data_IF_608263294971
#
_entry.id   IF_608263294971
#
_cell.length_a   1.000
_cell.length_b   1.000
_cell.length_c   1.000
_cell.angle_alpha   90.00
_cell.angle_beta   90.00
_cell.angle_gamma   90.00
#
_symmetry.space_group_name_H-M   'P 1'
#
loop_
_entity.id
_entity.type
_entity.pdbx_description
1 polymer ?
#
# COMPACT_ATOMS: atom_id res chain seq x y z
N UNK A 1 -27.46 28.78 2.50
CA UNK A 1 -26.77 27.18 3.19
C UNK A 1 -27.30 26.11 2.21
N UNK A 2 -26.26 26.06 1.59
CA UNK A 2 -26.66 24.63 0.37
C UNK A 2 -26.37 23.42 1.00
N UNK A 3 -27.47 22.73 0.91
CA UNK A 3 -27.79 21.25 1.84
C UNK A 3 -26.98 20.30 0.48
N UNK A 4 -25.71 19.79 0.81
CA UNK A 4 -25.00 19.03 0.11
C UNK A 4 -26.19 18.04 -0.28
N UNK A 5 -26.80 17.50 -1.89
CA UNK A 5 -27.63 16.23 -1.71
C UNK A 5 -26.80 14.74 -1.27
N UNK A 6 -26.62 14.32 -0.33
CA UNK A 6 -26.09 12.83 -0.55
C UNK A 6 -26.22 12.04 -1.59
N UNK A 7 -25.24 11.35 -1.88
CA UNK A 7 -25.13 10.48 -3.80
C UNK A 7 -26.28 10.03 -3.18
N UNK A 8 -26.81 8.76 -2.57
CA UNK A 8 -28.37 8.15 -2.43
C UNK A 8 -29.41 9.01 -2.99
N UNK A 9 -29.87 10.27 -2.45
CA UNK A 9 -30.50 11.02 -2.64
C UNK A 9 -30.39 11.72 -3.97
N UNK A 10 -29.12 11.89 -4.78
CA UNK A 10 -28.89 12.38 -6.22
C UNK A 10 -29.60 10.95 -7.17
N UNK A 11 -28.74 9.83 -6.76
CA UNK A 11 -29.00 8.38 -7.87
C UNK A 11 -30.82 8.51 -7.35
N UNK A 12 -31.40 8.91 -6.40
CA UNK A 12 -33.53 8.68 -6.40
C UNK A 12 -33.99 9.54 -7.16
N UNK A 13 -33.45 10.35 -7.26
CA UNK A 13 -33.62 11.95 -7.79
C UNK A 13 -33.35 11.68 -9.59
N UNK A 14 -32.26 11.32 -9.76
CA UNK A 14 -32.06 10.69 -11.00
C UNK A 14 -33.10 9.83 -11.64
N UNK A 15 -33.30 8.47 -10.61
CA UNK A 15 -33.76 7.61 -10.85
C UNK A 15 -35.70 7.98 -11.57
N UNK A 16 -35.54 9.06 -10.58
CA UNK A 16 -37.39 9.03 -10.27
C UNK A 16 -37.50 10.41 -11.63
N UNK A 17 -36.51 11.37 -12.33
CA UNK A 17 -36.72 11.96 -13.45
C UNK A 17 -36.48 11.03 -14.72
N UNK A 18 -35.52 9.82 -14.70
CA UNK A 18 -35.70 9.16 -15.93
C UNK A 18 -36.78 8.24 -15.77
N UNK A 19 -37.13 7.78 -15.00
CA UNK A 19 -38.60 6.73 -15.06
C UNK A 19 -38.27 5.71 -15.51
N UNK A 20 -39.26 5.23 -16.49
CA UNK A 20 -38.97 3.77 -17.59
C UNK A 20 -37.78 4.10 -18.09
N UNK A 21 -37.99 4.90 -18.85
CA UNK A 21 -36.41 4.58 -19.45
C UNK A 21 -35.24 4.11 -19.12
N UNK A 22 -35.03 5.00 -17.98
CA UNK A 22 -33.55 4.40 -17.36
C UNK A 22 -33.77 3.28 -16.88
N UNK A 23 -34.88 2.70 -16.58
CA UNK A 23 -34.93 1.46 -16.04
C UNK A 23 -34.63 0.24 -16.79
N UNK A 24 -35.75 0.91 -18.00
CA UNK A 24 -34.99 -0.21 -19.35
C UNK A 24 -33.43 -0.14 -19.53
N UNK A 25 -33.33 0.53 -19.33
CA UNK A 25 -31.45 1.02 -19.38
C UNK A 25 -30.96 -0.23 -18.73
N UNK A 26 -30.99 -0.15 -17.33
CA UNK A 26 -30.88 -0.61 -16.42
C UNK A 26 -31.12 -2.20 -16.36
N UNK A 27 -32.26 -2.70 -17.15
CA UNK A 27 -32.68 -3.92 -17.22
C UNK A 27 -31.73 -4.57 -18.57
N UNK A 28 -31.58 -3.52 -19.51
CA UNK A 28 -30.29 -3.84 -20.71
C UNK A 28 -29.51 -4.25 -20.10
N UNK A 29 -28.95 -3.58 -19.42
CA UNK A 29 -26.74 -3.55 -18.92
C UNK A 29 -26.87 -4.49 -18.31
N UNK A 30 -27.94 -4.63 -17.14
CA UNK A 30 -27.72 -6.10 -16.38
C UNK A 30 -27.95 -7.42 -17.38
N UNK A 31 -29.06 -7.27 -18.35
CA UNK A 31 -29.12 -8.54 -19.27
C UNK A 31 -28.01 -8.52 -19.91
N UNK A 32 -27.14 -7.56 -20.66
CA UNK A 32 -26.20 -7.42 -21.56
C UNK A 32 -25.28 -7.93 -20.88
N UNK A 33 -24.65 -7.95 -19.32
CA UNK A 33 -23.56 -8.57 -18.79
C UNK A 33 -23.63 -9.45 -17.74
N UNK A 34 -24.94 -10.60 -17.89
CA UNK A 34 -24.76 -11.60 -17.48
C UNK A 34 -24.11 -12.34 -18.53
N UNK A 35 -23.09 -12.92 -17.69
CA UNK A 35 -22.50 -14.06 -18.75
C UNK A 35 -23.44 -15.03 -18.79
N UNK A 36 -24.18 -15.77 -20.52
CA UNK A 36 -25.02 -16.66 -20.31
C UNK A 36 -23.83 -17.91 -19.85
N UNK A 37 -24.08 -18.44 -18.18
CA UNK A 37 -24.29 -19.56 -17.69
C UNK A 37 -24.87 -20.62 -18.33
N UNK A 38 -24.54 -21.06 -19.19
CA UNK A 38 -25.57 -22.88 -19.83
C UNK A 38 -24.85 -23.53 -18.72
N UNK A 39 -25.75 -23.48 -17.60
CA UNK A 39 -25.64 -23.99 -16.25
C UNK A 39 -26.03 -25.82 -17.49
N UNK A 40 -25.15 -26.36 -17.23
CA UNK A 40 -25.36 -27.79 -17.09
C UNK A 40 -25.78 -28.32 -15.62
N UNK A 41 -26.48 -29.01 -15.71
CA UNK A 41 -27.47 -29.01 -14.53
C UNK A 41 -26.59 -30.09 -13.53
N UNK A 42 -25.98 -29.16 -12.79
CA UNK A 42 -24.76 -29.67 -11.97
C UNK A 42 -25.18 -30.56 -10.85
N UNK A 43 -24.69 -31.54 -10.22
CA UNK A 43 -25.67 -32.37 -9.24
C UNK A 43 -25.30 -31.56 -8.11
N UNK A 44 -26.72 -31.79 -6.98
CA UNK A 44 -26.84 -30.82 -5.85
C UNK A 44 -26.51 -31.22 -4.30
N UNK A 45 -24.82 -30.89 -4.18
CA UNK A 45 -24.32 -31.35 -3.13
C UNK A 45 -23.07 -31.12 -2.94
N UNK A 46 -22.48 -30.33 -4.30
CA UNK A 46 -20.97 -29.47 -3.68
C UNK A 46 -21.60 -28.20 -3.61
N UNK A 47 -21.33 -27.67 -2.63
CA UNK A 47 -21.13 -26.45 -2.48
C UNK A 47 -20.48 -25.72 -3.27
N UNK A 48 -20.93 -24.87 -3.96
CA UNK A 48 -20.70 -24.06 -5.39
C UNK A 48 -19.07 -23.63 -4.79
N UNK A 49 -18.02 -24.21 -4.81
CA UNK A 49 -16.50 -24.10 -5.02
C UNK A 49 -16.32 -22.92 -5.84
N UNK A 50 -16.31 -22.12 -6.81
CA UNK A 50 -16.50 -21.62 -7.46
C UNK A 50 -17.30 -20.04 -7.40
N UNK A 51 -18.44 -19.93 -6.67
CA UNK A 51 -19.24 -19.11 -5.58
C UNK A 51 -17.86 -18.58 -4.82
N UNK A 52 -17.10 -19.16 -4.02
CA UNK A 52 -16.21 -18.40 -3.16
C UNK A 52 -14.95 -17.96 -3.63
N UNK A 53 -14.54 -18.18 -5.04
CA UNK A 53 -13.75 -17.33 -5.73
C UNK A 53 -14.33 -16.25 -6.57
N UNK A 54 -15.28 -15.99 -7.09
CA UNK A 54 -16.20 -15.20 -7.59
C UNK A 54 -15.76 -13.65 -7.23
N UNK A 55 -14.98 -13.06 -7.77
CA UNK A 55 -14.52 -11.46 -8.06
C UNK A 55 -15.68 -10.68 -7.43
N UNK A 56 -17.73 -10.55 -8.29
CA UNK A 56 -18.36 -9.82 -7.97
C UNK A 56 -19.57 -10.79 -7.79
N UNK A 57 -20.00 -10.34 -6.33
CA UNK A 57 -21.16 -10.73 -6.01
C UNK A 57 -22.13 -10.29 -6.44
N UNK A 58 -23.04 -11.47 -7.10
CA UNK A 58 -24.06 -11.74 -7.96
C UNK A 58 -25.46 -10.80 -7.43
N UNK A 59 -25.40 -11.16 -5.87
CA UNK A 59 -26.83 -10.31 -5.00
C UNK A 59 -26.22 -8.52 -5.37
N UNK A 60 -25.16 -8.22 -5.87
CA UNK A 60 -24.69 -6.77 -5.39
C UNK A 60 -24.93 -6.62 -6.80
N UNK A 61 -24.82 -6.85 -7.89
CA UNK A 61 -24.66 -6.20 -9.20
C UNK A 61 -26.38 -5.34 -9.69
N UNK A 62 -27.52 -6.00 -9.14
CA UNK A 62 -28.46 -4.32 -9.65
C UNK A 62 -27.91 -3.12 -8.57
N UNK A 63 -27.42 -3.37 -7.65
CA UNK A 63 -27.04 -2.23 -6.84
C UNK A 63 -25.92 -1.59 -7.31
N UNK A 64 -24.83 -2.15 -8.06
CA UNK A 64 -23.85 -1.32 -9.12
C UNK A 64 -24.46 -1.08 -10.35
N UNK A 65 -25.34 -1.63 -10.66
CA UNK A 65 -25.89 -1.30 -11.74
C UNK A 65 -27.01 0.50 -11.70
N UNK A 66 -27.29 0.23 -10.62
CA UNK A 66 -28.34 2.05 -10.20
C UNK A 66 -26.81 2.82 -10.15
N UNK A 67 -25.76 2.88 -10.16
CA UNK A 67 -24.87 3.68 -10.11
C UNK A 67 -23.92 3.98 -11.60
N UNK A 68 -24.15 2.93 -11.79
CA UNK A 68 -23.71 2.87 -13.51
C UNK A 68 -24.47 3.68 -14.38
N UNK A 69 -26.05 3.24 -14.22
CA UNK A 69 -26.74 4.16 -15.37
C UNK A 69 -27.31 5.62 -14.95
N UNK A 70 -27.13 5.44 -13.72
CA UNK A 70 -27.12 7.39 -13.56
C UNK A 70 -25.97 8.24 -13.98
N UNK A 71 -25.00 7.28 -14.09
CA UNK A 71 -23.25 8.53 -14.97
C UNK A 71 -23.89 8.08 -16.33
N UNK A 72 -24.15 7.18 -16.58
CA UNK A 72 -24.23 7.02 -18.35
C UNK A 72 -25.87 7.71 -18.62
N UNK A 73 -26.51 8.34 -18.12
CA UNK A 73 -27.49 9.02 -18.55
C UNK A 73 -27.56 9.77 -19.38
N UNK A 74 -26.24 10.62 -20.15
CA UNK A 74 -26.56 11.45 -21.12
C UNK A 74 -26.32 10.66 -22.36
N UNK A 75 -25.86 9.23 -22.70
CA UNK A 75 -25.43 9.25 -23.76
C UNK A 75 -25.85 7.32 -24.01
N UNK A 76 -26.71 7.24 -22.73
CA UNK A 76 -27.23 5.33 -22.34
C UNK A 76 -26.14 4.69 -23.51
N UNK A 77 -24.86 4.82 -23.96
CA UNK A 77 -24.11 3.82 -24.85
C UNK A 77 -23.31 2.74 -24.01
N UNK A 78 -23.79 2.62 -22.79
CA UNK A 78 -23.06 1.53 -21.53
C UNK A 78 -21.92 1.58 -21.52
N UNK A 79 -21.61 2.56 -21.73
CA UNK A 79 -19.68 3.20 -21.55
C UNK A 79 -19.57 4.49 -20.42
N UNK A 80 -18.62 4.20 -19.49
CA UNK A 80 -18.81 5.57 -19.08
C UNK A 80 -17.12 5.58 -19.06
N UNK A 81 -16.82 7.02 -18.75
CA UNK A 81 -15.16 7.55 -18.90
C UNK A 81 -14.90 7.21 -17.49
N UNK A 82 -13.46 7.40 -17.28
CA UNK A 82 -12.53 7.69 -15.69
C UNK A 82 -13.29 8.21 -15.32
N UNK A 83 -13.40 9.27 -15.53
CA UNK A 83 -14.68 10.55 -14.60
C UNK A 83 -15.64 10.27 -13.90
N UNK A 84 -16.70 10.04 -14.68
CA UNK A 84 -18.07 9.48 -14.44
C UNK A 84 -18.00 8.07 -13.49
N UNK A 85 -16.99 6.90 -13.73
CA UNK A 85 -16.36 6.24 -12.94
C UNK A 85 -16.09 6.43 -11.33
N UNK A 86 -15.30 7.27 -11.31
CA UNK A 86 -14.71 7.90 -10.50
C UNK A 86 -15.70 8.49 -9.47
N UNK A 87 -16.89 9.40 -9.91
CA UNK A 87 -17.54 10.16 -9.37
C UNK A 87 -18.58 9.20 -8.50
N UNK A 88 -19.14 7.85 -9.97
CA UNK A 88 -20.10 6.99 -9.26
C UNK A 88 -19.38 5.81 -7.84
N UNK A 89 -18.41 5.96 -8.47
CA UNK A 89 -17.47 5.38 -7.00
C UNK A 89 -18.36 5.64 -5.52
N UNK A 90 -17.39 7.26 -5.69
CA UNK A 90 -17.89 8.11 -4.55
C UNK A 90 -19.42 7.89 -3.77
N UNK A 91 -20.16 7.19 -4.39
CA UNK A 91 -21.84 7.65 -4.14
C UNK A 91 -21.91 6.02 -3.14
N UNK A 92 -21.59 5.02 -3.57
CA UNK A 92 -21.96 3.86 -3.26
C UNK A 92 -21.26 3.83 -1.62
N UNK A 93 -22.41 3.59 -0.85
CA UNK A 93 -22.75 3.41 0.62
C UNK A 93 -21.45 2.66 0.76
N UNK A 94 -20.79 1.40 0.83
CA UNK A 94 -19.91 0.76 1.00
C UNK A 94 -18.38 1.52 0.58
N UNK A 95 -18.19 2.21 -0.10
CA UNK A 95 -17.37 2.85 -0.50
C UNK A 95 -17.12 4.34 0.42
N UNK A 96 -17.75 4.84 0.69
CA UNK A 96 -17.74 5.83 2.19
C UNK A 96 -16.42 6.33 2.86
N UNK A 97 -15.75 4.99 2.73
CA UNK A 97 -14.16 4.97 3.63
C UNK A 97 -13.16 4.94 2.73
N UNK A 98 -13.22 4.75 1.37
CA UNK A 98 -12.21 4.70 0.44
C UNK A 98 -11.46 6.15 0.05
N UNK A 99 -10.36 5.94 0.76
CA UNK A 99 -9.31 6.92 0.39
C UNK A 99 -8.81 7.16 -1.04
N UNK A 100 -8.90 8.16 -1.38
CA UNK A 100 -8.40 8.84 -3.25
C UNK A 100 -7.14 7.58 -3.25
N UNK A 101 -5.99 7.47 -2.54
CA UNK A 101 -4.74 6.44 -3.03
C UNK A 101 -5.49 5.61 -3.19
N UNK A 102 -6.49 4.65 -2.52
CA UNK A 102 -6.68 3.02 -2.69
C UNK A 102 -7.82 3.44 -4.21
N UNK A 103 -8.39 3.74 -4.13
CA UNK A 103 -8.95 4.25 -5.52
C UNK A 103 -7.73 4.26 -6.60
N UNK A 104 -7.04 5.49 -6.56
CA UNK A 104 -5.99 5.17 -7.64
C UNK A 104 -4.69 3.83 -7.57
N UNK A 105 -4.72 3.17 -6.44
CA UNK A 105 -4.46 1.97 -6.89
C UNK A 105 -5.18 0.89 -7.37
N UNK A 106 -6.51 0.73 -7.05
CA UNK A 106 -7.19 -0.13 -8.02
C UNK A 106 -7.17 -0.01 -9.60
N UNK A 107 -7.45 1.12 -9.45
CA UNK A 107 -6.96 1.85 -11.17
C UNK A 107 -5.79 1.73 -11.59
N UNK A 108 -4.59 1.80 -11.05
CA UNK A 108 -3.58 0.75 -11.74
C UNK A 108 -3.17 0.06 -11.64
N UNK A 109 -3.97 -1.29 -10.73
CA UNK A 109 -4.02 -2.64 -10.40
C UNK A 109 -4.51 -2.94 -11.80
N UNK A 110 -5.54 -2.39 -12.25
CA UNK A 110 -6.67 -2.77 -13.46
C UNK A 110 -6.38 -2.26 -14.74
N UNK A 111 -5.17 -1.39 -14.80
CA UNK A 111 -4.07 -1.06 -15.65
C UNK A 111 -5.83 0.57 -16.38
N UNK A 112 -6.65 1.13 -15.60
CA UNK A 112 -7.26 1.57 -15.83
C UNK A 112 -7.09 3.06 -16.31
N UNK A 113 -6.47 3.67 -17.39
CA UNK A 113 -6.30 5.03 -17.73
C UNK A 113 -7.04 5.95 -17.90
N UNK A 114 -6.83 7.11 -18.15
CA UNK A 114 -7.74 8.64 -17.89
C UNK A 114 -8.66 8.55 -19.18
N UNK A 115 -8.29 7.95 -19.80
CA UNK A 115 -9.13 7.61 -21.45
C UNK A 115 -9.78 6.45 -21.42
N UNK A 116 -9.55 5.99 -20.61
CA UNK A 116 -10.48 4.19 -20.95
C UNK A 116 -11.95 4.65 -20.63
N UNK A 117 -12.27 4.07 -21.62
CA UNK A 117 -14.11 3.38 -21.93
C UNK A 117 -14.28 2.82 -20.82
N UNK A 118 -15.18 2.22 -19.73
CA UNK A 118 -15.24 1.43 -18.31
C UNK A 118 -16.88 0.80 -19.30
N UNK A 119 -16.98 -0.11 -19.32
CA UNK A 119 -17.77 -1.24 -19.02
C UNK A 119 -18.88 -1.28 -18.18
N UNK A 120 -20.23 -1.86 -17.97
CA UNK A 120 -21.02 -2.01 -16.86
C UNK A 120 -19.97 -3.44 -16.04
N UNK A 121 -19.79 -4.17 -17.05
CA UNK A 121 -18.49 -5.55 -16.28
C UNK A 121 -17.31 -4.58 -15.15
N UNK A 122 -16.79 -3.84 -16.35
CA UNK A 122 -15.49 -3.72 -15.23
C UNK A 122 -15.68 -2.52 -14.29
N UNK A 123 -16.85 -1.95 -14.32
CA UNK A 123 -17.55 -1.24 -13.16
C UNK A 123 -17.61 -2.05 -12.18
N UNK A 124 -18.48 -2.91 -12.65
CA UNK A 124 -18.41 -3.51 -11.55
C UNK A 124 -17.57 -4.77 -10.67
N UNK A 125 -16.43 -4.83 -11.43
CA UNK A 125 -15.07 -5.39 -10.98
C UNK A 125 -14.46 -4.38 -10.45
N UNK A 126 -14.63 -3.08 -10.80
CA UNK A 126 -13.60 -2.20 -9.89
C UNK A 126 -14.34 -2.01 -8.43
N UNK A 127 -15.59 -2.07 -8.36
CA UNK A 127 -16.46 -1.93 -7.07
C UNK A 127 -15.86 -2.83 -6.27
N UNK A 128 -16.18 -4.10 -6.57
CA UNK A 128 -15.80 -5.55 -5.97
C UNK A 128 -14.50 -5.35 -5.25
N UNK A 129 -13.43 -5.06 -6.34
CA UNK A 129 -11.95 -4.77 -5.63
C UNK A 129 -11.76 -3.75 -4.64
N UNK A 130 -11.96 -2.85 -5.14
CA UNK A 130 -12.27 -1.45 -3.87
C UNK A 130 -12.78 -1.92 -2.61
N UNK A 131 -14.01 -2.61 -2.61
CA UNK A 131 -14.62 -2.82 -1.56
C UNK A 131 -13.61 -4.23 -1.06
N UNK A 132 -13.05 -4.45 -1.26
CA UNK A 132 -12.24 -5.89 -0.81
C UNK A 132 -10.54 -5.17 -0.10
N UNK A 133 -10.47 -3.95 -1.00
CA UNK A 133 -9.34 -3.22 -0.50
C UNK A 133 -9.52 -2.57 1.04
N UNK A 134 -10.82 -2.13 0.50
CA UNK A 134 -10.72 -1.24 1.66
C UNK A 134 -10.64 -2.45 3.30
N UNK A 135 -11.74 -3.63 3.08
CA UNK A 135 -11.26 -4.88 4.31
C UNK A 135 -10.02 -5.00 4.76
N UNK A 136 -9.12 -4.66 3.84
CA UNK A 136 -7.45 -4.68 3.78
C UNK A 136 -6.98 -3.92 4.59
N UNK A 137 -7.66 -3.00 5.15
CA UNK A 137 -7.39 -1.97 5.39
C UNK A 137 -5.89 -1.96 6.39
N UNK A 138 -6.22 -2.41 7.32
CA UNK A 138 -4.74 -2.64 8.78
C UNK A 138 -3.55 -3.08 7.56
N UNK A 139 -3.76 -3.20 6.77
CA UNK A 139 -2.01 -3.57 6.26
C UNK A 139 -1.72 -2.43 5.42
N UNK A 140 -2.93 -1.78 4.86
CA UNK A 140 -2.45 -0.91 3.26
C UNK A 140 -2.10 0.49 3.86
N UNK A 141 -2.61 0.59 5.56
CA UNK A 141 -2.55 1.60 6.14
C UNK A 141 -1.49 1.67 6.74
N UNK A 142 -0.69 1.06 7.03
CA UNK A 142 0.78 0.32 7.56
C UNK A 142 1.84 0.32 6.73
N UNK A 143 1.54 -0.52 5.65
CA UNK A 143 2.12 -0.50 4.46
C UNK A 143 2.49 0.76 3.30
N UNK A 144 3.46 1.59 3.05
CA UNK A 144 3.40 2.93 2.57
C UNK A 144 4.25 2.29 1.66
N UNK A 145 3.57 2.02 0.09
CA UNK A 145 3.95 1.43 -1.03
C UNK A 145 5.30 2.29 -1.14
N UNK A 146 5.61 3.86 -1.24
CA UNK A 146 6.76 4.68 -1.50
C UNK A 146 7.79 4.14 -0.76
N UNK A 147 7.57 3.83 0.57
CA UNK A 147 8.54 3.68 1.29
C UNK A 147 8.71 2.11 1.97
N UNK A 148 8.17 1.21 1.49
CA UNK A 148 8.66 -0.23 0.78
C UNK A 148 9.64 0.14 -0.43
N UNK A 149 9.26 -0.11 -1.01
CA UNK A 149 10.26 0.61 -2.73
C UNK A 149 11.52 0.83 -2.01
N UNK A 150 11.82 2.36 -1.31
CA UNK A 150 12.83 2.60 -0.87
C UNK A 150 13.24 1.90 -0.30
N UNK A 151 13.26 0.80 0.43
CA UNK A 151 13.52 0.32 1.64
C UNK A 151 14.22 -0.97 1.16
N UNK A 152 13.42 -1.24 0.07
CA UNK A 152 14.01 -2.74 -0.85
C UNK A 152 15.25 -1.95 -1.78
N UNK A 153 14.93 -0.67 -2.42
CA UNK A 153 16.05 -0.61 -2.81
C UNK A 153 17.54 -0.48 -2.30
N UNK A 154 17.14 0.46 -1.03
CA UNK A 154 18.36 -0.05 -0.30
C UNK A 154 19.23 -1.03 -0.80
N UNK A 155 18.28 -2.02 0.40
CA UNK A 155 18.91 -3.34 0.44
C UNK A 155 19.28 -4.58 -0.73
N UNK A 156 18.48 -4.35 -2.02
CA UNK A 156 19.12 -3.88 -3.00
C UNK A 156 20.53 -3.45 -2.99
N UNK A 157 20.68 -2.44 -2.69
CA UNK A 157 22.21 -1.75 -3.03
C UNK A 157 23.10 -2.12 -2.15
N UNK A 158 22.69 -2.52 -0.77
CA UNK A 158 23.52 -3.74 -0.33
C UNK A 158 23.93 -4.86 -0.49
N UNK A 159 23.08 -5.48 -1.55
CA UNK A 159 23.06 -6.95 -1.85
C UNK A 159 24.06 -6.51 -3.06
N UNK A 160 24.44 -5.61 -3.91
CA UNK A 160 24.69 -5.36 -4.98
C UNK A 160 26.27 -4.96 -4.58
N UNK A 161 26.71 -4.61 -3.41
CA UNK A 161 28.01 -4.04 -3.11
C UNK A 161 29.02 -5.70 -2.74
N UNK A 162 28.42 -6.67 -3.03
CA UNK A 162 29.17 -8.41 -3.00
C UNK A 162 29.15 -8.38 -4.15
N UNK A 163 30.42 -9.08 -4.35
CA UNK A 163 30.65 -9.67 -5.79
C UNK A 163 29.67 -10.12 -6.16
N UNK A 164 28.81 -9.99 -7.53
CA UNK A 164 28.15 -10.80 -7.80
C UNK A 164 27.85 -12.23 -8.78
N UNK A 165 26.89 -13.15 -8.75
CA UNK A 165 27.84 -13.86 -9.12
C UNK A 165 27.91 -14.24 -10.69
N UNK A 166 29.50 -14.91 -11.27
CA UNK A 166 29.29 -14.93 -12.55
C UNK A 166 28.29 -15.59 -13.13
N UNK A 167 27.36 -15.82 -12.60
CA UNK A 167 26.03 -16.50 -13.08
C UNK A 167 25.25 -15.62 -13.51
N UNK A 168 24.89 -15.10 -12.15
CA UNK A 168 23.03 -13.98 -12.30
C UNK A 168 23.71 -13.09 -11.26
N UNK A 169 23.09 -12.21 -11.43
CA UNK A 169 22.86 -10.44 -10.58
C UNK A 169 21.99 -10.36 -9.73
N UNK A 170 20.91 -11.80 -9.14
CA UNK A 170 20.20 -11.78 -8.27
C UNK A 170 20.77 -12.66 -7.11
N UNK A 171 22.33 -13.14 -7.39
CA UNK A 171 22.71 -14.50 -5.71
C UNK A 171 24.10 -13.69 -6.00
N UNK A 172 24.67 -14.06 -4.53
CA UNK A 172 26.02 -13.49 -4.09
C UNK A 172 27.06 -15.16 -3.76
N UNK A 173 28.12 -15.09 -3.84
CA UNK A 173 28.72 -16.29 -3.70
C UNK A 173 28.44 -16.55 -1.93
N UNK A 174 28.59 -16.91 -1.40
CA UNK A 174 28.76 -17.62 0.29
C UNK A 174 30.06 -16.79 0.46
N UNK A 175 31.39 -16.97 -0.03
CA UNK A 175 32.53 -16.21 -0.01
C UNK A 175 32.36 -14.83 0.43
N UNK A 176 31.67 -14.31 -0.61
CA UNK A 176 31.78 -12.76 -0.18
C UNK A 176 30.56 -12.45 0.81
N UNK A 177 29.91 -13.37 0.43
CA UNK A 177 29.17 -13.14 2.31
C UNK A 177 29.68 -12.82 3.32
N UNK A 178 30.73 -14.11 3.52
CA UNK A 178 32.12 -14.59 4.35
C UNK A 178 32.60 -12.90 4.81
N UNK A 179 33.02 -12.31 4.04
CA UNK A 179 34.04 -11.10 3.20
C UNK A 179 33.36 -10.11 4.75
N UNK A 180 31.60 -9.67 4.26
CA UNK A 180 31.06 -9.05 4.96
C UNK A 180 30.82 -8.71 6.17
N UNK A 181 30.85 -10.35 6.44
CA UNK A 181 30.81 -10.97 7.92
C UNK A 181 32.11 -10.70 8.73
N UNK A 182 33.04 -10.77 7.85
CA UNK A 182 34.33 -10.74 8.48
C UNK A 182 34.79 -9.20 8.75
N UNK A 183 34.23 -8.53 7.97
CA UNK A 183 34.33 -6.79 7.63
C UNK A 183 33.39 -6.24 8.94
N UNK A 184 32.56 -6.62 8.88
CA UNK A 184 31.61 -6.75 10.21
C UNK A 184 31.86 -6.89 11.55
N UNK A 185 33.07 -7.30 11.61
CA UNK A 185 34.43 -7.67 13.07
C UNK A 185 33.52 -8.99 13.22
N UNK A 186 32.45 -10.15 13.19
CA UNK A 186 31.87 -11.22 13.55
C UNK A 186 33.12 -12.36 14.11
N UNK A 187 33.17 -12.82 14.91
CA UNK A 187 33.84 -13.86 15.17
C UNK A 187 33.96 -15.10 14.43
N UNK A 188 34.70 -15.83 14.36
CA UNK A 188 35.06 -17.19 13.49
C UNK A 188 34.12 -18.34 13.65
N UNK A 189 33.50 -18.50 14.50
CA UNK A 189 32.85 -19.40 15.21
C UNK A 189 30.57 -19.01 14.81
N UNK A 190 31.41 -17.26 15.10
CA UNK A 190 29.63 -16.87 14.46
C UNK A 190 29.25 -16.69 13.23
N UNK A 191 30.66 -16.25 12.58
CA UNK A 191 30.67 -16.34 10.92
C UNK A 191 30.15 -17.79 10.31
N UNK A 192 30.81 -18.76 10.83
CA UNK A 192 30.71 -20.82 10.77
C UNK A 192 28.72 -20.60 10.90
N UNK A 193 28.35 -20.40 11.84
CA UNK A 193 27.38 -20.24 12.45
C UNK A 193 26.37 -19.51 11.35
N UNK A 194 26.47 -18.61 11.10
CA UNK A 194 25.36 -17.73 10.31
C UNK A 194 25.57 -18.34 8.89
N UNK A 195 26.39 -19.03 8.28
CA UNK A 195 26.52 -19.50 6.87
C UNK A 195 26.02 -20.92 6.93
N UNK A 196 26.14 -21.35 7.90
CA UNK A 196 25.27 -22.61 8.22
C UNK A 196 23.46 -22.68 8.61
N UNK A 197 23.43 -21.32 8.85
CA UNK A 197 21.73 -20.96 8.92
C UNK A 197 21.02 -20.64 7.37
N UNK A 198 21.98 -19.56 6.45
CA UNK A 198 21.55 -18.78 5.45
C UNK A 198 21.49 -20.20 4.54
N UNK A 199 20.93 -20.57 3.77
CA UNK A 199 20.27 -21.84 2.79
C UNK A 199 21.38 -20.99 1.94
N UNK A 200 22.09 -21.78 1.30
CA UNK A 200 22.76 -21.93 0.11
C UNK A 200 22.45 -22.79 -0.99
N UNK A 201 22.56 -22.70 -2.35
CA UNK A 201 22.21 -23.37 -4.06
C UNK A 201 23.49 -24.21 -3.51
N UNK A 202 23.22 -25.04 -4.68
CA UNK A 202 24.43 -26.58 -4.53
C UNK A 202 25.81 -25.89 -5.25
N UNK A 203 25.74 -24.32 -5.32
CA UNK A 203 26.50 -23.58 -6.00
C UNK A 203 27.15 -22.40 -5.18
N UNK A 204 27.15 -22.92 -3.80
CA UNK A 204 27.37 -22.20 -2.72
C UNK A 204 27.01 -20.62 -2.90
N UNK A 205 26.26 -20.36 -3.64
CA UNK A 205 25.06 -18.92 -3.70
C UNK A 205 23.96 -18.74 -3.31
N UNK A 206 23.40 -17.63 -2.50
CA UNK A 206 22.58 -16.98 -1.68
C UNK A 206 22.17 -16.28 -2.71
N UNK A 207 20.92 -15.98 -2.25
CA UNK A 207 19.45 -16.16 -3.03
C UNK A 207 19.52 -14.03 -2.41
N UNK A 208 19.15 -13.37 -3.33
CA UNK A 208 18.41 -11.90 -2.40
C UNK A 208 17.37 -11.89 -1.31
N UNK A 209 16.14 -13.21 -2.11
CA UNK A 209 15.51 -13.36 -0.99
C UNK A 209 16.24 -13.77 0.72
N UNK A 210 16.60 -15.02 0.48
CA UNK A 210 17.44 -15.12 1.80
C UNK A 210 18.16 -14.62 2.35
N UNK A 211 18.62 -13.62 1.73
CA UNK A 211 19.38 -11.81 2.06
C UNK A 211 18.48 -11.10 3.00
N UNK A 212 17.16 -11.47 2.27
CA UNK A 212 15.98 -10.19 2.64
C UNK A 212 15.62 -10.57 4.44
N UNK A 213 15.53 -12.40 4.63
CA UNK A 213 15.44 -12.83 5.98
C UNK A 213 16.38 -12.14 7.50
N UNK A 214 17.66 -11.68 6.89
CA UNK A 214 18.53 -11.42 7.87
C UNK A 214 18.80 -9.68 7.72
N UNK A 215 17.67 -8.83 7.43
CA UNK A 215 18.16 -7.22 7.04
C UNK A 215 18.82 -6.82 8.38
N UNK A 216 17.86 -7.21 9.28
CA UNK A 216 18.24 -6.33 10.53
C UNK A 216 19.88 -6.58 11.04
N UNK A 217 20.77 -7.54 10.57
CA UNK A 217 21.73 -8.29 10.81
C UNK A 217 22.69 -7.67 9.45
N UNK A 218 22.32 -7.28 8.67
CA UNK A 218 22.90 -6.86 7.54
C UNK A 218 23.45 -5.55 7.89
N UNK A 219 22.10 -4.52 7.91
CA UNK A 219 21.95 -3.26 8.35
C UNK A 219 23.25 -2.92 9.63
N UNK A 220 22.81 -3.88 10.63
CA UNK A 220 23.89 -3.41 11.87
C UNK A 220 25.36 -3.68 11.37
N UNK A 221 25.89 -4.56 10.21
CA UNK A 221 27.46 -4.95 10.08
C UNK A 221 27.84 -3.77 9.10
N UNK A 222 26.85 -3.12 8.38
CA UNK A 222 26.75 -2.24 7.65
C UNK A 222 27.41 -1.09 8.02
N UNK A 223 26.65 -0.87 9.27
CA UNK A 223 26.62 0.72 10.18
C UNK A 223 28.45 0.38 10.85
N UNK A 224 28.39 -0.87 11.13
CA UNK A 224 29.62 -1.31 12.24
C UNK A 224 31.05 -1.02 11.02
N UNK A 225 30.96 -1.62 9.85
CA UNK A 225 31.55 -1.59 8.62
C UNK A 225 32.07 0.05 8.45
N UNK A 226 30.74 1.18 7.67
CA UNK A 226 31.07 2.59 7.93
C UNK A 226 31.73 3.36 9.01
N UNK A 227 31.45 3.06 10.14
CA UNK A 227 31.71 3.48 11.18
C UNK A 227 33.18 3.33 11.44
N UNK A 228 33.47 2.06 11.86
CA UNK A 228 35.07 1.58 11.83
C UNK A 228 35.60 0.24 11.44
N UNK A 229 35.86 0.69 9.98
CA UNK A 229 36.24 -0.46 8.94
C UNK A 229 37.61 -0.79 9.50
N UNK A 230 38.70 -0.74 10.79
CA UNK A 230 39.72 -1.44 10.71
C UNK A 230 39.41 -2.45 12.37
N UNK A 231 37.73 -1.94 13.17
CA UNK A 231 37.99 -2.40 14.34
C UNK A 231 37.87 -3.98 14.34
N UNK A 232 38.88 -4.67 14.81
CA UNK A 232 39.13 -5.65 14.89
C UNK A 232 38.43 -6.65 16.57
N UNK A 233 37.92 -5.78 17.18
CA UNK A 233 36.97 -6.47 18.46
C UNK A 233 36.67 -7.59 18.21
N UNK A 234 36.57 -8.09 19.16
CA UNK A 234 36.10 -9.66 19.16
C UNK A 234 34.37 -9.58 19.83
N UNK A 235 34.58 -8.20 20.55
CA UNK A 235 33.44 -8.09 21.54
C UNK A 235 32.49 -7.06 21.01
N UNK A 236 31.94 -7.31 19.86
CA UNK A 236 31.55 -6.15 19.17
C UNK A 236 29.87 -6.45 19.15
N UNK A 237 29.61 -8.02 19.52
CA UNK A 237 28.11 -8.30 19.59
C UNK A 237 27.73 -9.32 20.72
N UNK A 238 28.56 -8.77 21.85
CA UNK A 238 27.81 -9.50 23.11
C UNK A 238 26.52 -9.01 23.19
N UNK A 239 25.55 -9.59 24.42
CA UNK A 239 24.23 -8.95 24.43
C UNK A 239 23.85 -8.29 24.84
N UNK A 240 24.66 -7.48 25.37
CA UNK A 240 24.74 -5.81 25.86
C UNK A 240 25.14 -4.75 24.55
N UNK A 241 25.28 -5.52 23.66
CA UNK A 241 25.42 -4.49 22.33
C UNK A 241 24.25 -4.39 21.49
N UNK A 242 23.83 -5.78 21.41
CA UNK A 242 22.33 -5.70 20.51
C UNK A 242 21.24 -4.97 20.98
N UNK A 243 20.95 -4.40 22.20
CA UNK A 243 19.64 -4.04 22.83
C UNK A 243 19.76 -2.22 21.92
N UNK A 244 21.20 -1.46 21.65
CA UNK A 244 21.39 -0.53 21.56
C UNK A 244 21.17 -0.74 19.39
N UNK A 245 21.05 -1.16 18.88
CA UNK A 245 20.42 -1.55 17.17
C UNK A 245 19.42 -0.92 17.24
N UNK A 246 18.77 -0.32 18.23
CA UNK A 246 17.43 0.38 17.44
C UNK A 246 17.16 1.95 16.99
N UNK A 247 18.50 2.07 15.90
CA UNK A 247 18.30 3.34 15.28
C UNK A 247 19.22 2.83 14.04
N UNK A 248 18.07 1.83 13.35
CA UNK A 248 18.32 1.46 11.94
C UNK A 248 18.46 2.83 11.14
N UNK A 249 19.23 2.47 9.39
CA UNK A 249 18.94 3.28 8.82
C UNK A 249 17.57 3.84 7.93
N UNK A 250 17.00 2.41 8.05
CA UNK A 250 15.62 2.43 7.62
C UNK A 250 14.28 2.90 7.53
N UNK A 251 14.67 3.83 9.45
CA UNK A 251 13.69 4.32 9.84
C UNK A 251 12.83 5.76 9.95
N UNK A 252 14.43 6.16 8.80
CA UNK A 252 13.64 7.17 8.27
C UNK A 252 12.26 7.44 7.30
N UNK A 253 11.29 8.91 8.36
CA UNK A 253 10.44 8.87 7.34
C UNK A 253 10.48 9.23 5.79
N UNK A 254 9.52 9.08 5.18
CA UNK A 254 9.53 9.71 3.13
C UNK A 254 9.81 10.79 3.44
N UNK A 255 10.83 11.50 2.30
CA UNK A 255 11.27 12.76 2.28
C UNK A 255 12.68 13.04 3.02
N UNK A 256 13.23 11.89 3.68
CA UNK A 256 14.65 12.32 4.46
C UNK A 256 15.16 10.92 3.44
N UNK A 257 16.67 11.12 4.12
CA UNK A 257 17.55 10.55 3.28
C UNK A 257 17.56 9.03 3.99
N UNK A 258 18.07 7.86 3.82
CA UNK A 258 17.74 6.42 4.33
C UNK A 258 19.45 6.57 5.08
N UNK A 259 19.65 7.33 5.37
CA UNK A 259 21.17 7.44 6.09
C UNK A 259 21.14 7.80 7.82
N UNK A 260 22.00 6.75 8.83
CA UNK A 260 22.00 7.33 10.36
C UNK A 260 22.31 8.43 10.81
N UNK A 261 23.06 9.11 10.24
CA UNK A 261 23.27 10.86 10.16
C UNK A 261 22.05 11.41 9.37
N UNK A 262 20.89 11.44 9.08
CA UNK A 262 19.97 12.17 8.64
C UNK A 262 19.34 13.44 9.39
N UNK A 263 19.82 14.55 9.25
CA UNK A 263 18.81 15.62 10.38
C UNK A 263 17.49 15.35 11.07
N UNK A 264 16.77 14.56 10.42
CA UNK A 264 15.59 13.34 11.49
C UNK A 264 16.04 13.10 12.07
N UNK A 265 16.87 11.43 12.06
CA UNK A 265 17.24 10.85 13.31
C UNK A 265 18.42 11.48 14.24
N UNK A 266 19.08 12.50 13.66
CA UNK A 266 19.74 13.43 14.82
C UNK A 266 19.09 14.22 16.08
N UNK A 267 17.94 14.93 14.74
CA UNK A 267 17.22 15.40 15.86
C UNK A 267 15.91 14.26 16.99
N UNK A 268 16.28 13.45 16.88
CA UNK A 268 15.61 12.23 17.48
C UNK A 268 15.95 11.57 18.34
N UNK A 269 17.42 11.48 18.27
CA UNK A 269 18.60 10.39 18.86
C UNK A 269 18.28 9.88 20.20
N UNK A 270 18.04 10.68 20.63
CA UNK A 270 18.18 10.80 22.27
C UNK A 270 16.44 9.98 22.99
N UNK A 271 15.75 9.60 21.81
CA UNK A 271 14.68 9.39 22.30
C UNK A 271 14.60 7.19 22.44
N UNK A 272 14.46 6.95 23.46
CA UNK A 272 14.32 5.33 23.13
C UNK A 272 13.75 4.87 22.15
N UNK A 273 14.48 3.70 21.64
CA UNK A 273 13.51 2.47 20.63
C UNK A 273 11.82 2.25 20.85
N UNK A 274 11.36 2.19 21.79
CA UNK A 274 10.21 2.17 21.80
C UNK A 274 9.50 2.82 21.77
N UNK A 275 9.57 4.37 22.81
CA UNK A 275 9.20 5.82 22.49
C UNK A 275 9.26 6.42 20.65
N UNK A 276 10.68 5.65 20.22
CA UNK A 276 10.45 6.25 18.79
C UNK A 276 9.70 5.64 17.44
N UNK A 277 9.16 4.17 17.50
CA UNK A 277 8.56 4.01 17.09
C UNK A 277 7.36 3.94 16.92
N UNK A 278 6.43 4.37 18.27
CA UNK A 278 5.47 4.78 18.84
C UNK A 278 4.93 6.11 18.44
N UNK A 279 6.39 6.86 18.45
CA UNK A 279 5.82 8.53 17.30
C UNK A 279 6.01 8.44 16.41
N UNK A 280 6.79 7.15 15.65
CA UNK A 280 6.40 7.46 14.16
C UNK A 280 5.07 6.78 13.39
N UNK A 281 4.55 5.86 14.20
CA UNK A 281 2.79 5.33 14.30
C UNK A 281 2.33 6.49 14.57
N UNK A 282 2.66 7.69 15.30
CA UNK A 282 1.79 8.50 15.65
C UNK A 282 1.48 9.92 14.66
N UNK A 283 2.77 9.91 14.11
CA UNK A 283 2.73 10.90 12.83
C UNK A 283 2.23 10.58 11.58
N UNK A 284 2.15 8.96 11.34
CA UNK A 284 1.82 8.64 9.93
C UNK A 284 0.20 9.31 9.78
N UNK A 285 -0.46 9.29 11.00
CA UNK A 285 -1.85 10.19 10.85
C UNK A 285 -1.42 11.39 10.39
N UNK A 286 -2.66 11.65 9.33
CA UNK A 286 -2.62 13.38 8.62
C UNK A 286 -2.83 14.47 9.65
N UNK A 287 -1.92 14.99 10.52
CA UNK A 287 -2.17 16.53 11.25
C UNK A 287 -2.82 17.01 10.13
N UNK A 288 -4.18 17.68 10.58
CA UNK A 288 -4.92 18.35 9.45
C UNK A 288 -3.88 20.30 10.10
N UNK A 289 -3.47 20.54 8.53
CA UNK A 289 -2.60 21.80 8.53
C UNK A 289 -2.95 22.75 9.64
N UNK A 290 -2.57 23.65 10.42
CA UNK A 290 -2.57 24.65 11.39
C UNK A 290 -3.23 25.75 11.17
N UNK A 291 -3.08 26.24 9.42
CA UNK A 291 -3.77 27.56 9.17
C UNK A 291 -5.38 27.16 9.49
N UNK A 292 -5.96 25.87 9.18
CA UNK A 292 -7.21 26.43 9.79
C UNK A 292 -7.94 27.26 10.76
N UNK A 293 -6.90 26.98 12.13
CA UNK A 293 -7.34 27.81 12.96
C UNK A 293 -6.82 29.20 13.43
N UNK A 294 -6.19 29.95 12.52
CA UNK A 294 -6.04 31.36 12.68
C UNK A 294 -6.57 32.33 11.89
N UNK A 295 -7.92 31.39 11.09
CA UNK A 295 -8.78 32.62 10.87
C UNK A 295 -10.16 32.62 11.41
N UNK A 296 -10.40 31.41 12.44
CA UNK A 296 -11.42 31.33 13.41
C UNK A 296 -11.72 32.85 14.58
N UNK A 297 -10.35 33.30 14.52
CA UNK A 297 -9.78 34.17 16.29
C UNK A 297 -9.84 35.68 15.93
N UNK A 298 -10.31 36.11 14.25
CA UNK A 298 -10.32 37.74 13.95
C UNK A 298 -11.25 37.86 13.51
N UNK A 299 -12.66 36.98 13.46
CA UNK A 299 -14.06 37.85 13.06
C UNK A 299 -14.79 38.14 14.19
N UNK A 300 -14.52 38.31 15.37
CA UNK A 300 -15.03 38.74 16.90
C UNK A 300 -14.17 39.67 17.50
N UNK A 301 -14.02 41.19 17.10
CA UNK A 301 -13.71 42.02 18.05
C UNK A 301 -13.87 42.97 16.70
N UNK A 302 -14.98 43.90 16.65
CA UNK A 302 -15.48 45.18 16.04
C UNK A 302 -16.68 45.56 17.35
N UNK A 303 -15.88 46.07 18.21
CA UNK A 303 -16.93 46.74 19.36
C UNK A 303 -17.41 47.93 18.43
N UNK A 304 -18.43 48.27 18.49
CA UNK A 304 -19.12 49.75 18.26
C UNK A 304 -18.06 50.49 19.57
N UNK A 305 -17.66 51.86 18.87
CA UNK A 305 -17.83 52.72 19.60
C UNK A 305 -17.78 54.12 18.44
N UNK A 306 -18.97 54.74 18.43
CA UNK A 306 -19.26 56.37 18.44
C UNK A 306 -18.68 57.32 17.24
N UNK A 307 -20.41 58.19 16.63
CA UNK A 307 -19.83 59.31 16.22
C UNK A 307 -20.15 59.46 14.93
#
# INVERSE_FOLDING_TARGET
MCCEVTGVQRIRIIMKRGGQTLLDHMQKVVEGSSLKEELAPEKASDVDFLASYRLVDPAKIETYARFFVVEDYDNMDGLINYKCCRNALRWIPNMKCVTERQLDYVFDALDVGYQSDISFRMFAVIISLADRVTKMEDLLEVSNMTDIERKIQLYRNMFKCNTSSDRDKNYIKQEALRVELMAGGLHWDQQNFILEKIPANDYSEISFLDYLCYIPLFLSFHDNITKNPLDMSDNKYTEEIRRRASIQRDMNPLGQSLSKDSPFLKKYSSLDAANFADMLASKSTPKQPSWANSRRKKEGSISSDDS
#
